data_IF_073746711762
#
_entry.id   IF_073746711762
#
_cell.length_a   1.000
_cell.length_b   1.000
_cell.length_c   1.000
_cell.angle_alpha   90.00
_cell.angle_beta   90.00
_cell.angle_gamma   90.00
#
_symmetry.space_group_name_H-M   'P 1'
#
loop_
_entity.id
_entity.type
_entity.pdbx_description
1 polymer ?
#
# COMPACT_ATOMS: atom_id res chain seq x y z
N UNK A 1 4.65 28.92 16.31
CA UNK A 1 3.58 27.96 15.55
C UNK A 1 3.79 26.67 15.83
N UNK A 2 3.49 26.05 16.50
CA UNK A 2 3.45 24.34 16.27
C UNK A 2 2.91 23.83 15.21
N UNK A 3 4.29 23.25 14.50
CA UNK A 3 3.57 22.41 13.17
C UNK A 3 3.77 20.68 13.18
N UNK A 4 2.94 20.23 12.38
CA UNK A 4 3.55 18.55 12.92
C UNK A 4 2.79 18.06 11.21
N UNK A 5 3.43 17.01 10.69
CA UNK A 5 3.17 16.18 9.50
C UNK A 5 2.58 14.73 10.00
N UNK A 6 1.34 15.17 10.62
CA UNK A 6 0.95 14.19 11.50
C UNK A 6 -0.66 14.03 10.64
N UNK A 7 -0.97 14.36 9.40
CA UNK A 7 -2.33 13.98 8.49
C UNK A 7 -2.34 13.60 7.22
N UNK A 8 -2.98 12.77 7.24
CA UNK A 8 -3.42 11.81 5.98
C UNK A 8 -4.39 12.83 5.14
N UNK A 9 -4.47 12.56 3.44
CA UNK A 9 -5.72 13.58 2.82
C UNK A 9 -7.14 13.68 3.50
N UNK A 10 -7.43 14.60 3.49
CA UNK A 10 -8.62 15.22 4.28
C UNK A 10 -8.28 15.49 6.01
N UNK A 11 -7.09 15.40 6.18
CA UNK A 11 -7.09 15.75 7.66
C UNK A 11 -7.11 14.78 8.34
N UNK A 12 -7.29 13.63 8.24
CA UNK A 12 -7.03 12.69 9.12
C UNK A 12 -6.27 11.99 9.53
N UNK A 13 -5.94 11.12 10.97
CA UNK A 13 -4.84 10.79 10.91
C UNK A 13 -4.63 8.79 10.79
N UNK A 14 -5.57 8.08 10.11
CA UNK A 14 -5.70 7.04 10.29
C UNK A 14 -5.65 6.78 8.77
N UNK A 15 -4.98 5.40 8.25
CA UNK A 15 -5.03 4.88 6.71
C UNK A 15 -4.94 3.35 6.71
N UNK A 16 -5.80 3.11 6.31
CA UNK A 16 -5.90 1.48 5.54
C UNK A 16 -5.64 1.11 4.17
N UNK A 17 -4.93 0.14 4.47
CA UNK A 17 -4.29 -0.61 2.95
C UNK A 17 -4.31 -1.71 3.21
N UNK A 18 -4.29 -2.42 2.26
CA UNK A 18 -4.42 -4.23 1.85
C UNK A 18 -3.74 -4.41 0.90
N UNK A 19 -3.32 -5.98 0.67
CA UNK A 19 -2.61 -6.60 -0.19
C UNK A 19 -2.38 -7.79 0.11
N UNK A 20 -2.65 -8.02 -1.81
CA UNK A 20 -2.40 -9.58 -1.79
C UNK A 20 -1.66 -10.36 -2.96
N UNK A 21 -1.68 -11.53 -3.09
CA UNK A 21 -0.36 -11.53 -3.38
C UNK A 21 -1.15 -12.85 -4.80
N UNK A 22 0.31 -13.00 -5.99
CA UNK A 22 0.12 -13.78 -6.62
C UNK A 22 -1.00 -14.29 -7.74
N UNK A 23 -2.24 -13.01 -7.53
CA UNK A 23 -3.41 -12.93 -8.65
C UNK A 23 -3.98 -14.36 -8.74
N UNK A 24 -4.40 -15.07 -7.85
CA UNK A 24 -5.46 -16.24 -8.11
C UNK A 24 -6.67 -16.17 -8.48
N UNK A 25 -7.70 -16.89 -9.04
CA UNK A 25 -8.83 -16.33 -9.41
C UNK A 25 -10.44 -16.00 -8.66
N UNK A 26 -9.85 -16.08 -6.94
CA UNK A 26 -10.29 -16.01 -5.82
C UNK A 26 -10.12 -14.43 -5.83
N UNK A 27 -8.95 -13.68 -6.24
CA UNK A 27 -9.26 -12.03 -6.29
C UNK A 27 -10.46 -11.71 -6.94
N UNK A 28 -10.78 -12.25 -7.67
CA UNK A 28 -11.91 -11.89 -8.58
C UNK A 28 -13.06 -11.75 -7.29
N UNK A 29 -13.45 -12.75 -6.37
CA UNK A 29 -14.48 -12.35 -5.03
C UNK A 29 -13.87 -11.25 -3.82
N UNK A 30 -12.51 -11.38 -3.88
CA UNK A 30 -11.84 -10.51 -2.75
C UNK A 30 -12.18 -8.75 -3.22
N UNK A 31 -11.73 -8.90 -4.56
CA UNK A 31 -11.88 -7.43 -5.07
C UNK A 31 -13.47 -6.81 -5.10
N UNK A 32 -14.49 -7.73 -5.39
CA UNK A 32 -16.17 -7.85 -5.19
C UNK A 32 -16.23 -7.24 -3.82
N UNK A 33 -15.68 -7.92 -2.57
CA UNK A 33 -16.06 -7.73 -1.39
C UNK A 33 -15.79 -6.23 -0.35
N UNK A 34 -13.99 -5.87 -1.24
CA UNK A 34 -13.19 -4.45 -0.78
C UNK A 34 -14.32 -3.43 -1.62
N UNK A 35 -14.67 -3.64 -2.77
CA UNK A 35 -15.55 -2.62 -3.33
C UNK A 35 -16.74 -2.32 -2.25
N UNK A 36 -17.42 -3.66 -2.07
CA UNK A 36 -18.81 -3.53 -1.27
C UNK A 36 -18.56 -2.22 0.18
N UNK A 37 -17.24 -2.52 0.82
CA UNK A 37 -16.84 -1.65 1.86
C UNK A 37 -16.38 -0.81 2.01
N UNK A 38 -15.96 0.01 0.46
CA UNK A 38 -15.25 1.17 0.22
C UNK A 38 -13.68 1.30 0.42
N UNK A 39 -12.89 -0.23 0.40
CA UNK A 39 -11.72 -0.57 0.87
C UNK A 39 -10.86 -0.61 -0.52
N UNK A 40 -9.66 -0.05 -0.12
CA UNK A 40 -8.44 0.34 -1.44
C UNK A 40 -7.78 -1.20 -0.76
N UNK A 41 -6.96 -1.47 -1.93
CA UNK A 41 -6.17 -3.29 -2.09
C UNK A 41 -4.97 -2.63 -3.06
N UNK A 42 -3.90 -3.28 -2.73
CA UNK A 42 -2.93 -3.44 -4.16
C UNK A 42 -2.87 -5.12 -3.95
N UNK A 43 -2.66 -5.16 -4.90
CA UNK A 43 -2.69 -7.22 -5.81
C UNK A 43 -1.00 -7.11 -6.60
N UNK A 44 -0.17 -7.95 -5.80
CA UNK A 44 1.19 -7.84 -6.41
C UNK A 44 0.74 -9.16 -7.42
N UNK A 45 1.06 -9.29 -8.50
CA UNK A 45 0.91 -10.03 -9.36
C UNK A 45 1.93 -11.05 -10.46
N UNK A 46 2.05 -11.79 -10.62
CA UNK A 46 3.16 -12.72 -10.72
C UNK A 46 2.93 -12.94 -12.70
N UNK A 47 3.43 -12.01 -13.69
CA UNK A 47 3.16 -12.45 -15.08
C UNK A 47 2.74 -13.35 -15.75
N UNK A 48 4.01 -14.30 -15.40
CA UNK A 48 3.88 -15.49 -15.83
C UNK A 48 3.10 -16.60 -15.70
N UNK A 49 2.65 -16.07 -14.57
CA UNK A 49 1.19 -16.84 -14.10
C UNK A 49 -0.36 -16.74 -14.92
N UNK A 50 -0.19 -15.19 -15.38
CA UNK A 50 -1.49 -15.02 -15.49
C UNK A 50 -2.25 -15.70 -16.97
N UNK A 51 -3.44 -16.65 -16.94
CA UNK A 51 -3.90 -17.25 -17.52
C UNK A 51 -3.71 -18.94 -17.32
N UNK A 52 -2.68 -19.18 -16.34
CA UNK A 52 -2.71 -20.48 -15.67
C UNK A 52 -3.59 -21.32 -15.25
N UNK A 53 -3.89 -22.26 -14.74
CA UNK A 53 -4.72 -23.18 -14.11
C UNK A 53 -4.96 -22.47 -12.47
N UNK A 54 -6.31 -21.88 -12.06
CA UNK A 54 -6.20 -21.34 -11.05
C UNK A 54 -5.84 -19.87 -10.75
N UNK A 55 -5.25 -19.44 -12.24
CA UNK A 55 -4.66 -17.43 -12.12
C UNK A 55 -5.84 -16.89 -12.80
N UNK A 56 -5.89 -15.75 -12.36
CA UNK A 56 -6.80 -14.55 -13.37
C UNK A 56 -5.90 -15.06 -14.61
N UNK A 57 -6.81 -14.35 -15.75
CA UNK A 57 -6.54 -13.99 -17.21
C UNK A 57 -5.74 -12.38 -17.16
N UNK A 58 -4.55 -12.56 -18.28
CA UNK A 58 -4.31 -10.91 -18.79
C UNK A 58 -5.18 -9.79 -19.29
N UNK A 59 -6.61 -10.42 -19.90
CA UNK A 59 -7.41 -9.90 -20.18
C UNK A 59 -8.36 -8.81 -19.00
N UNK A 60 -8.53 -9.63 -18.20
CA UNK A 60 -9.54 -9.11 -17.09
C UNK A 60 -8.43 -8.46 -15.93
N UNK A 61 -7.34 -8.24 -15.92
CA UNK A 61 -6.50 -7.52 -15.13
C UNK A 61 -6.95 -5.95 -14.52
N UNK A 62 -6.98 -5.22 -15.73
CA UNK A 62 -7.31 -3.85 -15.66
C UNK A 62 -8.52 -3.47 -15.22
N UNK A 63 -9.67 -4.70 -15.84
CA UNK A 63 -11.37 -3.93 -15.34
C UNK A 63 -11.22 -4.66 -13.48
N UNK A 64 -11.10 -5.76 -13.75
CA UNK A 64 -11.12 -6.52 -12.52
C UNK A 64 -10.48 -5.44 -11.31
N UNK A 65 -9.22 -4.93 -11.41
CA UNK A 65 -8.31 -4.42 -10.15
C UNK A 65 -8.98 -2.78 -10.60
N UNK A 66 -9.92 -1.95 -11.17
CA UNK A 66 -10.66 -0.82 -11.18
C UNK A 66 -10.37 -0.24 -9.87
N UNK A 67 -10.11 0.88 -9.65
CA UNK A 67 -10.08 1.42 -8.27
C UNK A 67 -8.59 0.69 -7.62
N UNK A 68 -8.27 -0.19 -7.64
CA UNK A 68 -7.09 -1.12 -6.80
C UNK A 68 -5.66 -0.86 -7.65
N UNK A 69 -4.95 -1.26 -6.69
CA UNK A 69 -3.12 -1.67 -7.38
C UNK A 69 -3.17 -2.21 -7.91
N UNK A 70 -2.50 -2.84 -8.85
CA UNK A 70 -1.64 -3.65 -9.46
C UNK A 70 0.03 -3.23 -9.30
N UNK A 71 0.45 -4.44 -8.96
CA UNK A 71 1.54 -4.39 -8.18
C UNK A 71 2.46 -5.84 -9.02
N UNK A 72 4.24 -5.39 -8.68
CA UNK A 72 4.87 -6.77 -9.16
C UNK A 72 4.86 -7.92 -7.77
N UNK A 73 5.11 -9.01 -8.33
CA UNK A 73 5.50 -10.08 -8.19
C UNK A 73 6.58 -11.44 -8.64
N UNK A 74 7.17 -10.74 -9.83
CA UNK A 74 8.00 -11.42 -10.27
C UNK A 74 7.31 -12.27 -11.64
N UNK A 75 8.64 -12.60 -12.31
CA UNK A 75 7.29 -13.35 -13.58
C UNK A 75 7.10 -14.50 -12.73
N UNK A 76 8.66 -15.67 -12.02
CA UNK A 76 7.99 -16.77 -12.09
C UNK A 76 8.22 -17.29 -10.38
N UNK A 77 7.68 -16.02 -9.75
CA UNK A 77 7.73 -16.40 -7.92
C UNK A 77 9.54 -17.26 -7.56
N UNK A 78 10.66 -16.89 -7.73
CA UNK A 78 12.02 -17.18 -7.41
C UNK A 78 12.41 -16.90 -6.24
N UNK A 79 13.17 -17.56 -5.58
CA UNK A 79 14.12 -17.10 -4.74
C UNK A 79 14.95 -16.04 -4.82
N UNK A 80 14.34 -14.95 -4.71
CA UNK A 80 15.64 -13.93 -4.90
C UNK A 80 16.70 -13.34 -4.81
N UNK A 81 16.86 -14.21 -3.26
CA UNK A 81 18.19 -13.61 -2.44
C UNK A 81 19.44 -14.92 -3.37
N UNK A 82 18.71 -16.42 -3.83
CA UNK A 82 19.38 -17.30 -4.33
C UNK A 82 19.46 -17.01 -5.52
N UNK A 83 18.59 -16.17 -6.27
CA UNK A 83 19.13 -16.02 -7.62
C UNK A 83 20.02 -14.95 -8.41
N UNK A 84 20.69 -15.51 -9.68
CA UNK A 84 22.18 -14.07 -10.15
C UNK A 84 20.96 -12.97 -10.40
N UNK A 85 22.13 -11.72 -10.32
CA UNK A 85 21.76 -10.65 -10.38
C UNK A 85 20.78 -10.22 -11.71
N UNK A 86 21.73 -10.94 -12.93
CA UNK A 86 20.91 -10.98 -14.08
C UNK A 86 19.21 -11.41 -14.33
N UNK A 87 19.07 -12.40 -13.47
CA UNK A 87 18.19 -12.93 -13.17
C UNK A 87 16.79 -12.01 -11.98
N UNK A 88 17.57 -11.49 -10.78
CA UNK A 88 16.65 -10.83 -10.83
C UNK A 88 16.11 -9.33 -11.36
N UNK A 89 16.64 -8.80 -12.44
CA UNK A 89 16.82 -7.86 -13.27
C UNK A 89 15.66 -8.22 -13.85
N UNK A 90 15.98 -9.39 -14.66
CA UNK A 90 15.02 -9.59 -15.43
C UNK A 90 13.43 -10.02 -15.16
N UNK A 91 13.41 -10.73 -13.75
CA UNK A 91 11.93 -11.30 -13.03
C UNK A 91 11.40 -9.84 -13.06
N UNK A 92 12.23 -8.84 -12.39
CA UNK A 92 11.50 -7.58 -12.12
C UNK A 92 11.07 -6.78 -13.68
N UNK A 93 11.90 -6.20 -14.51
CA UNK A 93 11.80 -5.92 -15.60
C UNK A 93 10.89 -6.18 -16.19
N UNK A 94 10.83 -7.85 -16.78
CA UNK A 94 9.95 -8.19 -17.66
C UNK A 94 8.24 -8.32 -16.74
N UNK A 95 8.33 -8.33 -15.61
CA UNK A 95 7.23 -8.14 -15.06
C UNK A 95 6.36 -6.96 -14.86
N UNK A 96 7.13 -6.03 -14.60
CA UNK A 96 6.58 -4.78 -14.87
C UNK A 96 6.19 -4.35 -15.92
N UNK A 97 6.88 -4.85 -17.13
CA UNK A 97 6.69 -4.70 -18.35
C UNK A 97 5.68 -4.67 -19.00
N UNK A 98 5.41 -6.53 -18.49
CA UNK A 98 3.64 -6.62 -18.64
C UNK A 98 2.73 -6.43 -18.13
N UNK A 99 2.51 -6.17 -17.03
CA UNK A 99 1.64 -5.31 -16.25
C UNK A 99 1.53 -4.13 -16.32
N UNK A 100 2.50 -3.43 -16.55
CA UNK A 100 2.03 -2.03 -17.06
C UNK A 100 1.72 -2.14 -18.51
N UNK A 101 1.93 -2.91 -19.43
CA UNK A 101 1.03 -3.29 -20.39
C UNK A 101 -0.58 -3.45 -20.10
N UNK A 102 -0.93 -3.73 -19.39
CA UNK A 102 -2.21 -4.19 -19.02
C UNK A 102 -3.29 -3.10 -18.62
N UNK A 103 -2.32 -2.11 -17.42
CA UNK A 103 -3.07 -1.62 -16.57
C UNK A 103 -2.65 0.32 -17.25
N UNK A 104 -1.85 0.31 -17.55
CA UNK A 104 -1.58 1.97 -18.51
C UNK A 104 -0.95 2.74 -17.34
N UNK A 105 -0.19 2.30 -16.22
CA UNK A 105 0.53 3.22 -15.40
C UNK A 105 2.04 2.66 -15.20
N UNK A 106 2.65 3.34 -14.87
CA UNK A 106 4.10 2.15 -14.07
C UNK A 106 3.97 1.85 -13.06
N UNK A 107 4.33 0.14 -12.74
CA UNK A 107 4.10 -0.60 -11.90
C UNK A 107 5.01 -0.18 -11.18
N UNK A 108 5.39 0.25 -9.54
CA UNK A 108 6.64 0.49 -8.76
C UNK A 108 6.44 -0.16 -7.21
N UNK A 109 5.47 -0.45 -6.77
CA UNK A 109 5.41 -1.29 -5.77
C UNK A 109 5.80 -3.12 -6.13
N UNK A 110 6.31 -4.12 -5.08
CA UNK A 110 6.75 -5.23 -5.21
C UNK A 110 6.30 -5.58 -3.69
N UNK A 111 6.12 -7.37 -3.82
CA UNK A 111 6.22 -8.13 -2.88
C UNK A 111 6.89 -9.13 -2.77
N UNK A 112 8.20 -9.46 -1.81
CA UNK A 112 9.56 -10.45 -1.79
C UNK A 112 8.77 -11.72 -2.22
N UNK A 113 8.83 -12.56 -3.19
CA UNK A 113 8.42 -13.88 -3.53
C UNK A 113 8.93 -15.16 -2.20
N UNK A 114 7.93 -15.37 -1.67
CA UNK A 114 8.32 -16.81 -0.49
C UNK A 114 8.68 -16.03 0.64
N UNK A 115 8.61 -14.61 0.54
CA UNK A 115 8.95 -13.57 1.91
C UNK A 115 10.47 -13.15 2.18
N UNK A 116 11.17 -13.57 1.29
CA UNK A 116 12.38 -13.88 1.24
C UNK A 116 13.46 -12.53 0.61
N UNK A 117 14.40 -11.98 1.27
CA UNK A 117 15.03 -11.06 0.71
C UNK A 117 16.76 -10.51 1.47
N UNK A 118 17.32 -10.25 0.88
CA UNK A 118 19.19 -9.93 1.45
C UNK A 118 19.43 -8.56 0.53
N UNK A 119 20.08 -8.04 1.23
CA UNK A 119 20.81 -6.67 1.09
C UNK A 119 21.24 -6.71 -0.36
N UNK A 120 21.65 -7.20 -0.71
CA UNK A 120 21.79 -7.47 -2.39
C UNK A 120 20.77 -7.72 -2.94
N UNK A 121 19.17 -7.79 -3.01
CA UNK A 121 18.39 -7.84 -3.72
C UNK A 121 17.56 -6.48 -2.95
N UNK A 122 17.72 -5.83 -2.37
CA UNK A 122 17.38 -4.85 -1.76
C UNK A 122 17.99 -3.19 -2.92
N UNK A 123 19.06 -3.50 -2.58
CA UNK A 123 20.03 -2.60 -2.86
C UNK A 123 19.79 -2.31 -4.60
N UNK A 124 19.54 -3.71 -5.49
CA UNK A 124 19.28 -3.73 -6.79
C UNK A 124 17.96 -2.97 -6.96
N UNK A 125 16.51 -3.23 -6.41
CA UNK A 125 15.38 -3.14 -7.18
C UNK A 125 15.24 -1.26 -7.12
N UNK A 126 15.85 -0.44 -6.26
CA UNK A 126 15.34 1.15 -6.77
C UNK A 126 16.09 0.83 -7.90
N UNK A 127 17.23 0.67 -8.56
CA UNK A 127 17.46 1.19 -9.78
C UNK A 127 16.69 0.49 -10.92
N UNK A 128 16.00 -0.46 -10.65
CA UNK A 128 14.58 -1.25 -11.23
C UNK A 128 13.52 -0.18 -10.96
N UNK A 129 13.41 0.81 -10.38
CA UNK A 129 12.44 1.48 -10.44
C UNK A 129 11.29 1.25 -9.59
N UNK A 130 11.74 0.49 -8.60
CA UNK A 130 10.96 -0.07 -7.53
C UNK A 130 10.80 0.90 -6.44
N UNK A 131 9.94 1.15 -5.91
CA UNK A 131 9.83 2.27 -4.85
C UNK A 131 9.72 1.61 -3.68
N UNK A 132 8.90 0.92 -2.93
CA UNK A 132 9.07 -0.13 -1.95
C UNK A 132 8.71 -1.65 -2.31
N UNK A 133 8.59 -2.45 -1.12
CA UNK A 133 8.49 -3.50 -1.60
C UNK A 133 7.95 -4.53 -0.10
N UNK A 134 6.67 -5.39 -0.44
CA UNK A 134 6.43 -5.81 1.19
C UNK A 134 6.71 -6.94 1.91
N UNK A 135 7.71 -7.12 2.79
CA UNK A 135 7.68 -8.12 3.31
C UNK A 135 6.85 -9.27 4.25
N UNK A 136 6.59 -10.43 4.97
CA UNK A 136 5.83 -11.55 5.42
C UNK A 136 6.02 -11.12 6.93
N UNK A 137 6.66 -10.24 7.37
CA UNK A 137 7.17 -9.79 8.32
C UNK A 137 6.00 -8.91 9.37
N UNK A 138 5.07 -9.67 9.97
CA UNK A 138 4.23 -8.65 10.86
C UNK A 138 4.55 -8.18 11.96
N UNK A 139 4.75 -6.93 12.11
CA UNK A 139 4.65 -6.14 13.67
C UNK A 139 3.98 -6.04 14.40
N UNK A 140 2.19 -5.76 14.58
CA UNK A 140 1.46 -5.91 15.42
C UNK A 140 1.24 -4.49 16.01
N UNK A 141 1.83 -3.46 15.06
CA UNK A 141 1.49 -1.99 15.36
C UNK A 141 0.70 -1.23 14.34
N UNK A 142 0.25 -0.09 14.60
CA UNK A 142 0.07 0.91 13.68
C UNK A 142 1.07 2.27 13.04
N UNK A 143 2.28 1.88 13.27
CA UNK A 143 3.19 2.98 12.46
C UNK A 143 3.68 2.93 11.37
N UNK A 144 4.02 4.18 10.17
CA UNK A 144 4.16 4.15 9.10
C UNK A 144 5.60 3.36 9.05
N UNK A 145 5.95 2.62 7.79
CA UNK A 145 7.47 1.77 7.42
C UNK A 145 8.61 3.01 7.57
N UNK A 146 9.15 2.67 8.55
CA UNK A 146 11.04 3.42 8.43
C UNK A 146 11.66 2.91 7.11
N UNK A 147 11.55 1.77 6.20
CA UNK A 147 11.94 1.56 4.97
C UNK A 147 10.92 0.73 4.02
N UNK A 148 10.95 1.49 3.34
CA UNK A 148 9.55 1.17 1.97
C UNK A 148 9.80 -0.15 1.13
N UNK A 149 11.61 -0.21 1.50
CA UNK A 149 11.66 -1.65 0.38
C UNK A 149 12.27 -2.52 1.50
N UNK A 150 11.85 -2.48 2.66
CA UNK A 150 10.97 -3.40 3.75
C UNK A 150 9.98 -3.24 4.57
N UNK A 151 8.90 -2.95 3.85
CA UNK A 151 8.11 -2.38 4.20
C UNK A 151 7.27 -3.69 5.02
N UNK A 152 7.10 -3.66 6.65
CA UNK A 152 6.85 -4.86 7.35
C UNK A 152 4.72 -4.32 7.70
N UNK A 153 4.15 -5.21 7.15
CA UNK A 153 2.53 -4.92 7.48
C UNK A 153 2.39 -5.35 8.71
N UNK A 154 1.48 -4.66 9.35
CA UNK A 154 0.54 -4.19 10.33
C UNK A 154 0.64 -6.16 10.98
N UNK A 155 -0.40 -6.96 10.42
CA UNK A 155 -0.50 -8.13 10.32
C UNK A 155 -1.44 -9.12 8.92
N UNK A 156 -1.02 -10.33 8.95
CA UNK A 156 -1.23 -11.48 8.23
C UNK A 156 -3.22 -11.04 7.90
N UNK A 157 -3.80 -11.05 7.28
CA UNK A 157 -5.65 -11.45 7.63
C UNK A 157 -6.01 -12.38 8.35
N UNK A 158 -5.26 -13.83 8.78
CA UNK A 158 -6.13 -14.04 9.77
C UNK A 158 -6.03 -13.63 11.10
N UNK A 159 -5.72 -12.24 11.34
CA UNK A 159 -5.63 -11.52 12.37
C UNK A 159 -6.42 -10.20 11.89
N UNK A 160 -6.71 -10.15 11.20
CA UNK A 160 -7.52 -9.02 10.71
C UNK A 160 -8.69 -8.12 11.42
N UNK A 161 -9.25 -9.42 11.77
CA UNK A 161 -10.48 -9.11 12.79
C UNK A 161 -9.87 -7.69 14.23
N UNK A 162 -8.84 -8.87 15.03
CA UNK A 162 -8.43 -8.60 15.90
C UNK A 162 -7.72 -7.09 16.04
N UNK A 163 -6.63 -6.44 15.17
CA UNK A 163 -6.06 -5.14 14.73
C UNK A 163 -7.57 -4.63 14.07
N UNK A 164 -8.22 -4.78 13.24
CA UNK A 164 -9.44 -3.97 12.66
C UNK A 164 -10.35 -3.32 14.00
N UNK A 165 -10.42 -4.22 15.27
CA UNK A 165 -11.31 -3.48 16.20
C UNK A 165 -10.10 -3.14 16.98
N UNK A 166 -8.88 -2.92 17.19
CA UNK A 166 -8.19 -2.19 18.43
C UNK A 166 -7.81 -0.80 17.17
N UNK A 167 -7.69 -0.55 15.85
CA UNK A 167 -7.60 0.18 14.72
C UNK A 167 -8.94 1.17 15.19
N UNK A 168 -9.92 -0.04 15.02
CA UNK A 168 -11.01 1.34 14.69
C UNK A 168 -11.56 2.04 16.20
N UNK A 169 -11.11 1.20 17.19
CA UNK A 169 -10.80 2.20 18.72
C UNK A 169 -9.95 2.93 19.18
N UNK A 170 -8.76 3.12 18.26
CA UNK A 170 -7.77 3.80 18.44
C UNK A 170 -7.74 5.18 18.41
N UNK A 171 -7.83 5.35 19.59
CA UNK A 171 -7.73 7.19 20.34
C UNK A 171 -5.96 7.30 20.65
N UNK A 172 -5.29 8.51 19.54
CA UNK A 172 -4.38 8.90 19.79
C UNK A 172 -4.03 9.95 21.22
N UNK A 173 -3.45 10.08 22.20
CA UNK A 173 -3.47 10.57 23.19
C UNK A 173 -2.07 11.79 22.14
N UNK A 174 -1.16 11.71 21.74
CA UNK A 174 -0.51 12.44 20.76
C UNK A 174 -0.67 12.09 19.39
N UNK A 175 -1.22 12.81 18.88
CA UNK A 175 -1.34 12.89 17.32
C UNK A 175 -0.37 12.59 15.95
N UNK A 176 -0.47 11.32 15.27
CA UNK A 176 0.34 10.69 14.36
C UNK A 176 -0.46 10.10 13.30
N UNK A 177 0.15 9.85 12.61
CA UNK A 177 0.03 9.27 11.14
C UNK A 177 -0.11 7.23 11.76
N UNK A 178 -1.36 6.89 11.98
CA UNK A 178 -1.35 5.52 12.11
C UNK A 178 -1.87 4.82 10.87
N UNK A 179 -1.38 3.95 10.51
CA UNK A 179 -1.81 2.82 9.37
C UNK A 179 -1.89 1.37 9.69
N UNK A 180 -3.10 0.89 9.63
CA UNK A 180 -3.35 -0.40 9.37
C UNK A 180 -3.02 -1.35 8.08
N UNK A 181 -1.56 -2.21 7.83
CA UNK A 181 -1.67 -2.48 6.62
C UNK A 181 -1.83 -3.78 6.69
N UNK A 182 -2.57 -4.86 5.85
CA UNK A 182 -3.48 -6.16 6.35
C UNK A 182 -2.50 -6.43 4.86
N UNK A 183 -1.80 -7.85 4.61
CA UNK A 183 -1.71 -9.02 3.62
C UNK A 183 -2.32 -10.21 4.08
N UNK A 184 -2.20 -10.83 2.60
CA UNK A 184 -2.12 -12.47 2.98
C UNK A 184 -2.70 -12.84 1.23
N UNK A 185 -2.69 -14.15 1.14
CA UNK A 185 -3.49 -14.72 -0.01
C UNK A 185 -4.57 -14.45 -0.44
N UNK A 186 -5.41 -14.47 -1.53
CA UNK A 186 -6.99 -14.64 -1.42
C UNK A 186 -7.81 -15.91 -1.53
N UNK A 187 -6.72 -17.30 -2.06
CA UNK A 187 -6.40 -18.46 -2.05
C UNK A 187 -7.18 -18.88 -0.63
N UNK A 188 -6.53 -18.50 0.58
CA UNK A 188 -6.44 -18.82 1.55
C UNK A 188 -8.04 -19.02 2.55
N UNK A 189 -8.21 -18.04 2.23
CA UNK A 189 -10.39 -17.47 2.13
C UNK A 189 -10.82 -18.59 1.88
N UNK A 190 -10.56 -19.16 0.63
CA UNK A 190 -11.13 -20.52 0.09
C UNK A 190 -10.61 -22.08 0.69
N UNK A 191 -9.39 -21.87 1.20
CA UNK A 191 -8.84 -22.99 1.69
C UNK A 191 -9.39 -23.19 2.94
N UNK A 192 -9.15 -22.28 3.83
CA UNK A 192 -10.20 -21.91 4.92
C UNK A 192 -11.24 -22.13 5.36
N UNK A 193 -12.39 -21.62 4.04
CA UNK A 193 -13.58 -21.50 4.31
C UNK A 193 -14.24 -20.32 5.12
N UNK A 194 -13.60 -19.23 4.92
CA UNK A 194 -13.72 -18.28 5.91
C UNK A 194 -13.63 -17.31 5.18
N UNK A 195 -14.45 -16.83 4.28
CA UNK A 195 -14.70 -15.74 3.65
C UNK A 195 -15.80 -14.79 4.31
N UNK A 196 -16.21 -15.35 5.51
CA UNK A 196 -16.94 -14.28 6.19
C UNK A 196 -16.15 -12.94 7.07
N UNK A 197 -14.65 -13.46 7.37
CA UNK A 197 -13.81 -12.74 7.60
C UNK A 197 -13.61 -11.50 7.21
N UNK A 198 -14.00 -11.32 5.98
CA UNK A 198 -13.79 -9.88 5.25
C UNK A 198 -14.79 -9.44 4.92
N UNK A 199 -15.53 -10.13 5.38
CA UNK A 199 -17.06 -9.21 6.09
C UNK A 199 -17.10 -8.48 7.21
N UNK A 200 -17.01 -8.95 8.04
CA UNK A 200 -17.07 -8.70 9.49
C UNK A 200 -15.52 -7.95 9.20
N UNK A 201 -14.69 -7.77 8.66
CA UNK A 201 -13.68 -6.92 8.60
C UNK A 201 -14.06 -5.62 8.54
N UNK A 202 -14.58 -5.79 6.84
CA UNK A 202 -15.10 -4.68 6.15
C UNK A 202 -16.35 -3.62 7.39
N UNK A 203 -17.42 -4.53 7.71
CA UNK A 203 -18.31 -4.08 8.89
C UNK A 203 -17.31 -3.11 10.19
N UNK A 204 -16.52 -3.90 10.33
CA UNK A 204 -15.70 -3.03 11.69
C UNK A 204 -14.82 -1.76 11.16
N UNK A 205 -14.16 -1.47 9.66
CA UNK A 205 -13.53 -0.50 9.32
C UNK A 205 -13.93 0.17 8.42
N UNK A 206 -14.73 -0.14 7.78
CA UNK A 206 -14.94 0.34 6.15
C UNK A 206 -16.00 1.28 6.70
N UNK A 207 -16.44 2.26 5.45
CA UNK A 207 -16.86 3.79 5.90
C UNK A 207 -16.57 4.39 6.49
N UNK A 208 -16.09 4.56 7.35
CA UNK A 208 -15.80 5.56 8.43
C UNK A 208 -14.47 6.71 7.63
N UNK A 209 -15.71 8.04 8.50
CA UNK A 209 -14.65 9.48 7.50
C UNK A 209 -13.53 9.91 7.98
N UNK A 210 -12.93 9.05 8.96
CA UNK A 210 -11.74 9.38 9.91
C UNK A 210 -10.90 8.24 9.35
N UNK A 211 -11.24 7.39 8.45
CA UNK A 211 -10.05 6.88 7.84
C UNK A 211 -9.68 6.92 6.56
N UNK A 212 -8.36 7.01 5.70
CA UNK A 212 -8.05 6.97 4.74
C UNK A 212 -7.63 5.68 4.37
N UNK A 213 -8.76 5.48 2.71
CA UNK A 213 -8.73 3.88 2.27
C UNK A 213 -7.49 4.38 1.07
N UNK A 214 -6.78 3.81 0.90
CA UNK A 214 -5.21 4.05 0.36
C UNK A 214 -5.12 2.41 -0.35
N UNK A 215 -4.11 2.54 -1.48
CA UNK A 215 -3.28 1.56 -2.32
C UNK A 215 -2.10 2.16 -1.71
N UNK A 216 -1.15 0.88 -1.65
CA UNK A 216 0.05 1.19 -1.36
C UNK A 216 0.98 2.26 -1.71
N UNK A 217 0.99 2.50 -3.38
CA UNK A 217 1.70 3.84 -4.23
C UNK A 217 0.74 4.67 -3.35
N UNK A 218 -0.37 4.93 -3.17
CA UNK A 218 -0.69 6.23 -2.82
C UNK A 218 -0.20 6.43 -1.06
N UNK A 219 0.09 5.81 -0.37
CA UNK A 219 0.47 6.25 0.95
C UNK A 219 2.24 6.38 0.62
N UNK A 220 2.87 5.35 -0.44
CA UNK A 220 3.75 5.97 -0.29
C UNK A 220 4.07 7.16 -0.96
N UNK A 221 3.87 7.54 -2.30
CA UNK A 221 3.49 9.12 -2.69
C UNK A 221 3.09 9.90 -1.84
N UNK A 222 2.00 9.75 -1.09
CA UNK A 222 2.06 10.69 -0.52
C UNK A 222 2.67 10.70 0.95
N UNK A 223 3.35 10.38 1.55
CA UNK A 223 4.37 10.38 2.36
C UNK A 223 5.88 10.61 1.53
N UNK A 224 6.29 10.83 0.64
CA UNK A 224 6.97 11.39 -0.10
C UNK A 224 6.50 13.03 -0.44
N UNK A 225 5.14 13.24 -0.76
CA UNK A 225 5.06 14.93 -0.59
C UNK A 225 4.85 15.38 0.51
N UNK A 226 4.48 15.19 1.49
CA UNK A 226 4.88 15.41 2.96
C UNK A 226 6.22 15.78 3.35
N UNK A 227 6.67 14.88 2.88
CA UNK A 227 8.57 15.25 3.07
C UNK A 227 9.45 16.05 2.24
N UNK A 228 8.53 16.48 1.54
CA UNK A 228 8.73 17.37 -0.07
C UNK A 228 8.88 18.80 0.86
N UNK A 229 7.69 19.41 1.46
CA UNK A 229 7.41 20.54 2.09
C UNK A 229 8.05 21.07 2.44
N UNK A 230 8.30 22.63 1.77
CA UNK A 230 9.40 23.40 2.05
C UNK A 230 8.54 24.76 3.23
N UNK A 231 9.18 24.75 4.70
CA UNK A 231 8.89 25.53 5.07
C UNK A 231 9.72 26.89 5.29
N UNK A 232 9.17 28.17 5.24
CA UNK A 232 9.82 29.36 5.80
C UNK A 232 10.26 29.08 7.37
N UNK A 233 11.83 30.14 7.47
CA UNK A 233 12.78 30.27 8.90
C UNK A 233 11.41 30.61 9.82
N UNK A 234 10.99 31.52 9.78
CA UNK A 234 9.47 31.71 10.57
C UNK A 234 8.41 31.11 10.88
N UNK A 235 8.26 29.83 9.97
CA UNK A 235 7.02 28.94 9.99
C UNK A 235 5.71 29.49 9.99
N UNK A 236 5.92 30.43 8.87
CA UNK A 236 4.28 31.39 8.42
C UNK A 236 4.00 31.29 7.22
N UNK A 237 5.22 30.60 6.37
CA UNK A 237 4.99 29.74 4.87
C UNK A 237 5.36 28.46 5.25
N UNK A 238 4.00 27.70 3.77
CA UNK A 238 4.99 26.41 3.22
C UNK A 238 4.56 26.55 2.21
N UNK A 239 5.51 25.86 1.54
CA UNK A 239 5.18 25.92 -0.41
C UNK A 239 5.47 24.29 -0.30
N UNK A 240 4.05 23.88 -1.03
CA UNK A 240 4.21 22.23 -1.62
C UNK A 240 4.27 22.15 -3.30
N UNK A 241 5.95 21.64 -3.39
CA UNK A 241 5.93 22.10 -4.89
C UNK A 241 5.64 20.45 -5.55
N UNK A 242 4.33 19.79 -4.86
CA UNK A 242 4.52 18.71 -5.13
C UNK A 242 3.09 18.83 -5.93
N UNK A 243 2.60 17.58 -6.67
CA UNK A 243 0.95 16.93 -7.92
C UNK A 243 -0.02 17.14 -6.68
N UNK A 244 0.90 16.85 -5.20
CA UNK A 244 -0.65 16.49 -4.49
C UNK A 244 -0.43 17.36 -3.56
N UNK A 245 -1.77 17.61 -2.92
CA UNK A 245 -2.11 18.19 -1.60
C UNK A 245 -1.73 17.79 -0.97
N UNK A 246 -1.30 17.77 0.28
CA UNK A 246 -0.87 17.45 1.82
C UNK A 246 -1.56 18.34 3.14
N UNK A 247 -1.91 17.30 3.81
CA UNK A 247 -2.25 18.20 5.21
C UNK A 247 -1.22 18.24 6.61
N UNK A 248 -1.74 19.00 7.07
CA UNK A 248 -0.59 19.35 8.38
C UNK A 248 -1.45 19.41 9.11
N UNK A 249 -1.00 19.70 10.45
CA UNK A 249 -1.41 20.01 11.70
C UNK A 249 -0.95 21.37 11.83
N UNK A 250 -1.41 22.44 12.00
CA UNK A 250 -0.62 23.74 12.71
C UNK A 250 -1.74 24.45 14.02
N UNK A 251 -1.31 24.20 14.75
CA UNK A 251 -1.81 24.61 16.46
C UNK A 251 -2.55 23.50 16.98
N UNK A 252 -2.82 22.28 15.86
CA UNK A 252 -3.78 21.29 16.40
C UNK A 252 -4.88 21.00 15.19
N UNK A 253 -5.29 22.26 14.93
CA UNK A 253 -6.18 22.34 13.36
C UNK A 253 -5.45 21.69 12.15
N UNK A 254 -6.13 21.08 11.35
CA UNK A 254 -5.74 20.38 10.01
C UNK A 254 -6.02 21.58 9.09
N UNK A 255 -4.42 21.56 8.46
CA UNK A 255 -4.71 22.64 7.03
C UNK A 255 -4.13 21.78 6.17
N UNK A 256 -4.74 22.15 4.76
CA UNK A 256 -4.51 21.77 3.80
C UNK A 256 -3.38 22.87 2.89
N UNK A 257 -2.55 21.95 2.71
CA UNK A 257 -1.53 22.58 1.43
C UNK A 257 -1.71 22.07 -0.01
N UNK A 258 -2.38 22.81 -0.16
CA UNK A 258 -2.69 22.53 -2.17
C UNK A 258 -1.14 22.23 -3.21
N UNK A 259 -1.92 21.08 -4.14
CA UNK A 259 -0.50 21.10 -5.04
C UNK A 259 -0.25 22.03 -5.34
N UNK A 260 1.32 22.15 -5.65
CA UNK A 260 1.73 23.52 -6.22
C UNK A 260 2.13 24.83 -5.26
N UNK A 261 1.46 24.32 -4.30
CA UNK A 261 0.74 25.87 -3.57
C UNK A 261 1.78 26.38 -2.66
N UNK A 262 1.74 27.76 -2.25
CA UNK A 262 2.43 28.31 -1.13
C UNK A 262 1.01 28.89 -0.36
N UNK A 263 1.13 28.75 0.72
CA UNK A 263 0.54 29.03 1.85
C UNK A 263 1.10 29.46 3.21
N UNK A 264 0.19 30.91 3.54
CA UNK A 264 0.47 31.24 4.72
C UNK A 264 -0.57 30.66 5.99
N UNK A 265 0.55 29.88 6.84
CA UNK A 265 0.19 29.95 7.82
C UNK A 265 -0.72 30.68 9.04
N UNK A 266 -1.38 30.97 9.61
CA UNK A 266 -2.19 31.61 10.91
C UNK A 266 -2.34 30.73 12.06
#
# INVERSE_FOLDING_TARGET
MRIRNDRFPGGVHKALTLSYDDGRVHDRRLVGKLNEYGIKGTFHLNSGFLGKEDYITAEEVASLFTGHEVSAHTVDHPFLEQSPNEQIVMEMMDDRRALESLVGYPVKGMSYPFGTHSERVVSILPNLGVEYARTVASHGKFHMPDDFLRWHPTCHHKQMLEYGEQFAKLEQRHTRMALLYVWGHSYEFENDNNWDLIDRFGEIVGGHNNIWYAKNSEIYSYLHAVEQLRYSADRHLVHNPTATSVWISVEGDSVEIPAGQIVKLI
#
